data_IF_343925388707
#
_entry.id   IF_343925388707
#
_cell.length_a   1.000
_cell.length_b   1.000
_cell.length_c   1.000
_cell.angle_alpha   90.00
_cell.angle_beta   90.00
_cell.angle_gamma   90.00
#
_symmetry.space_group_name_H-M   'P 1'
#
loop_
_entity.id
_entity.type
_entity.pdbx_description
1 polymer ?
#
# COMPACT_ATOMS: atom_id res chain seq x y z
N UNK A 1 -16.65 7.25 -4.93
CA UNK A 1 -15.33 6.72 -4.20
C UNK A 1 -15.49 5.53 -4.40
N UNK A 2 -14.92 4.60 -4.35
CA UNK A 2 -14.48 3.42 -4.48
C UNK A 2 -14.16 2.86 -3.08
N UNK A 3 -14.03 1.65 -2.48
CA UNK A 3 -13.29 0.86 -1.57
C UNK A 3 -12.53 0.04 -2.41
N UNK A 4 -11.05 -0.16 -2.03
CA UNK A 4 -10.36 -0.98 -2.74
C UNK A 4 -9.35 -1.69 -1.53
N UNK A 5 -9.03 -3.17 -1.79
CA UNK A 5 -8.12 -3.78 -0.98
C UNK A 5 -7.19 -4.38 -1.59
N UNK A 6 -6.15 -4.47 -0.59
CA UNK A 6 -4.70 -4.64 -1.08
C UNK A 6 -4.46 -5.99 -0.24
N UNK A 7 -4.05 -7.28 -0.90
CA UNK A 7 -3.49 -8.34 -0.52
C UNK A 7 -2.10 -8.49 -0.74
N UNK A 8 -1.08 -8.89 -0.50
CA UNK A 8 0.48 -9.00 -0.85
C UNK A 8 1.85 -8.63 -0.15
N UNK A 9 2.71 -8.66 -0.52
CA UNK A 9 4.14 -8.51 0.16
C UNK A 9 3.69 -6.92 0.10
N UNK A 10 4.89 -6.15 0.78
CA UNK A 10 5.49 -4.63 0.76
C UNK A 10 6.74 -4.67 0.71
N UNK A 11 7.41 -4.00 -0.37
CA UNK A 11 8.84 -4.02 -0.50
C UNK A 11 9.16 -2.70 0.04
N UNK A 12 10.37 -2.26 0.35
CA UNK A 12 10.74 -1.06 0.50
C UNK A 12 12.80 -0.91 -0.05
N UNK A 13 12.76 0.42 -1.14
CA UNK A 13 13.53 -0.26 -1.82
C UNK A 13 14.06 -1.37 -2.05
N UNK A 14 13.00 -2.09 -2.90
CA UNK A 14 13.44 -3.36 -3.16
C UNK A 14 13.40 -4.68 -2.81
N UNK A 15 13.55 -4.31 -1.20
CA UNK A 15 13.77 -5.53 -0.94
C UNK A 15 12.44 -5.70 0.45
N UNK A 16 11.80 -7.22 0.24
CA UNK A 16 10.35 -7.41 0.94
C UNK A 16 10.53 -7.15 2.49
N UNK A 17 9.67 -6.64 3.17
CA UNK A 17 9.88 -5.78 4.49
C UNK A 17 8.49 -6.48 5.05
N UNK A 18 7.53 -7.22 4.56
CA UNK A 18 6.68 -7.77 5.15
C UNK A 18 6.26 -8.53 3.89
N UNK A 19 5.79 -10.01 4.58
CA UNK A 19 5.45 -11.18 3.53
C UNK A 19 4.00 -10.91 2.51
N UNK A 20 3.26 -10.36 3.78
CA UNK A 20 1.89 -10.09 3.23
C UNK A 20 0.85 -9.24 4.03
N UNK A 21 0.50 -8.46 3.49
CA UNK A 21 -0.07 -7.24 4.69
C UNK A 21 -1.46 -7.36 3.54
N UNK A 22 -2.22 -6.76 4.92
CA UNK A 22 -3.83 -7.02 4.20
C UNK A 22 -4.19 -5.16 4.74
N UNK A 23 -4.95 -4.52 3.39
CA UNK A 23 -5.51 -2.99 4.15
C UNK A 23 -6.51 -2.70 3.14
N UNK A 24 -7.47 -1.70 3.53
CA UNK A 24 -8.50 -0.93 2.79
C UNK A 24 -8.08 0.10 2.94
N UNK A 25 -9.02 0.73 1.55
CA UNK A 25 -9.17 2.42 1.46
C UNK A 25 -9.80 2.56 0.65
N UNK A 26 -10.44 3.96 0.67
CA UNK A 26 -11.41 4.21 -0.22
C UNK A 26 -10.75 5.79 -0.71
N UNK A 27 -10.73 5.53 -2.40
CA UNK A 27 -10.01 6.10 -3.39
C UNK A 27 -11.15 6.68 -4.59
N UNK A 28 -10.76 7.54 -5.91
CA UNK A 28 -11.43 7.23 -6.70
C UNK A 28 -10.58 6.41 -7.93
N UNK A 29 -9.46 6.07 -7.57
CA UNK A 29 -8.92 5.42 -9.08
C UNK A 29 -7.93 4.04 -8.00
N UNK A 30 -7.35 2.97 -8.48
CA UNK A 30 -6.23 2.57 -8.12
C UNK A 30 -5.09 3.24 -7.66
N UNK A 31 -4.73 4.35 -8.83
CA UNK A 31 -3.58 5.00 -8.35
C UNK A 31 -3.68 5.36 -7.00
N UNK A 32 -5.05 6.14 -6.72
CA UNK A 32 -4.64 6.90 -5.48
C UNK A 32 -5.09 6.04 -4.76
N UNK A 33 -5.46 4.92 -4.80
CA UNK A 33 -5.65 4.00 -3.92
C UNK A 33 -3.98 3.23 -2.91
N UNK A 34 -3.12 2.71 -3.87
CA UNK A 34 -2.09 2.81 -3.84
C UNK A 34 -1.25 3.60 -3.10
N UNK A 35 -1.35 4.83 -3.73
CA UNK A 35 -0.99 6.05 -3.03
C UNK A 35 -1.38 6.15 -1.41
N UNK A 36 -2.57 5.88 -1.29
CA UNK A 36 -3.01 5.90 0.05
C UNK A 36 -2.42 4.80 0.99
N UNK A 37 -2.13 3.60 0.44
CA UNK A 37 -2.19 2.76 1.30
C UNK A 37 -0.16 2.38 1.53
N UNK A 38 0.69 3.15 0.51
CA UNK A 38 1.50 3.08 0.90
C UNK A 38 1.78 4.45 1.82
N UNK A 39 1.26 5.55 2.16
CA UNK A 39 1.12 6.49 2.79
C UNK A 39 0.76 6.53 4.13
N UNK A 40 -0.23 5.40 3.82
CA UNK A 40 -0.80 4.67 5.44
C UNK A 40 0.68 3.68 6.27
N UNK A 41 1.03 3.09 5.11
CA UNK A 41 2.39 1.84 5.51
C UNK A 41 3.54 2.31 6.07
N UNK A 42 3.82 3.84 5.77
CA UNK A 42 5.09 4.80 6.36
C UNK A 42 4.60 5.05 7.34
N UNK A 43 3.68 5.50 7.67
CA UNK A 43 3.00 6.60 8.76
C UNK A 43 3.13 4.65 10.12
N UNK A 44 2.55 3.78 9.68
CA UNK A 44 2.57 2.96 10.80
C UNK A 44 3.71 2.66 11.22
N UNK A 45 4.72 2.28 10.29
CA UNK A 45 6.21 1.62 10.75
C UNK A 45 6.90 3.02 11.15
N UNK A 46 6.88 4.10 10.91
CA UNK A 46 7.73 5.44 11.47
C UNK A 46 8.37 5.65 10.40
N UNK A 47 8.23 5.62 9.19
CA UNK A 47 8.97 6.14 8.04
C UNK A 47 8.96 7.25 7.63
N UNK A 48 10.02 7.75 6.56
CA UNK A 48 9.94 9.16 6.24
C UNK A 48 9.00 8.98 5.34
N UNK A 49 8.34 10.39 4.61
CA UNK A 49 7.83 10.40 3.63
C UNK A 49 8.67 10.18 2.45
N UNK A 50 10.06 10.54 2.18
CA UNK A 50 11.18 10.07 1.42
C UNK A 50 11.01 8.47 0.98
N UNK A 51 10.93 7.46 1.92
CA UNK A 51 11.09 6.19 2.30
C UNK A 51 9.83 5.67 0.53
N UNK A 52 10.84 5.15 -0.10
CA UNK A 52 10.08 4.15 -1.16
C UNK A 52 9.48 3.04 -1.08
N UNK A 53 8.11 2.73 -0.88
CA UNK A 53 6.98 1.90 -0.34
C UNK A 53 6.54 1.24 -1.90
N UNK A 54 7.10 -0.34 -2.45
CA UNK A 54 6.28 -0.77 -3.29
C UNK A 54 5.56 -1.58 -2.93
N UNK A 55 4.02 -1.83 -3.68
CA UNK A 55 3.10 -2.63 -3.09
C UNK A 55 2.71 -3.30 -4.48
N UNK A 56 2.98 -4.51 -4.63
CA UNK A 56 3.34 -5.26 -5.72
C UNK A 56 2.50 -6.29 -6.47
N UNK A 57 1.74 -6.59 -4.69
CA UNK A 57 0.78 -7.63 -4.76
C UNK A 57 -0.64 -6.88 -6.13
N UNK A 58 -1.46 -7.63 -5.44
CA UNK A 58 -3.32 -7.24 -6.04
C UNK A 58 -3.97 -6.26 -5.03
N UNK A 59 -4.17 -5.65 -5.78
CA UNK A 59 -5.24 -4.44 -5.66
C UNK A 59 -6.83 -5.03 -6.53
N UNK A 60 -7.81 -4.93 -5.45
CA UNK A 60 -9.37 -5.18 -6.13
C UNK A 60 -10.15 -4.16 -5.24
N UNK A 61 -11.29 -3.63 -6.46
CA UNK A 61 -12.05 -2.95 -5.61
C UNK A 61 -13.07 -3.66 -5.25
N UNK A 62 -13.70 -3.88 -4.34
CA UNK A 62 -14.92 -4.48 -3.25
C UNK A 62 -15.79 -3.94 -3.14
#
# INVERSE_FOLDING_TARGET
MAVYQYRGPVYRFGKMVCEYWEAVTTAVSIKKALNNLKFRYRKQNGYSNSTVVELPGVIQEI
#
